data_IF_804485807751
#
_entry.id   IF_804485807751
#
_cell.length_a   1.000
_cell.length_b   1.000
_cell.length_c   1.000
_cell.angle_alpha   90.00
_cell.angle_beta   90.00
_cell.angle_gamma   90.00
#
_symmetry.space_group_name_H-M   'P 1'
#
loop_
_entity.id
_entity.type
_entity.pdbx_description
1 polymer ?
#
# COMPACT_ATOMS: atom_id res chain seq x y z
N UNK A 1 5.57 -22.62 -21.37
CA UNK A 1 6.56 -21.70 -20.44
C UNK A 1 6.46 -20.33 -20.86
N UNK A 2 6.08 -19.35 -20.06
CA UNK A 2 5.87 -18.05 -20.02
C UNK A 2 7.41 -17.77 -20.38
N UNK A 3 7.73 -16.62 -21.22
CA UNK A 3 8.94 -16.08 -21.63
C UNK A 3 9.38 -15.11 -20.41
N UNK A 4 10.49 -15.26 -20.19
CA UNK A 4 10.95 -14.54 -19.10
C UNK A 4 10.40 -12.64 -19.78
N UNK A 5 10.71 -12.32 -20.87
CA UNK A 5 10.17 -11.16 -21.67
C UNK A 5 8.64 -11.16 -21.01
N UNK A 6 7.58 -11.99 -21.38
CA UNK A 6 6.39 -12.01 -21.50
C UNK A 6 5.82 -11.39 -19.45
N UNK A 7 6.84 -12.17 -19.15
CA UNK A 7 6.54 -12.09 -17.42
C UNK A 7 6.84 -9.94 -16.76
N UNK A 8 8.06 -9.66 -17.66
CA UNK A 8 8.29 -8.53 -17.51
C UNK A 8 7.22 -7.04 -18.11
N UNK A 9 6.53 -7.58 -19.18
CA UNK A 9 5.77 -6.67 -19.70
C UNK A 9 4.10 -6.80 -19.21
N UNK A 10 3.91 -7.85 -18.33
CA UNK A 10 2.62 -7.89 -17.32
C UNK A 10 3.21 -7.42 -15.98
N UNK A 11 4.31 -7.53 -15.29
CA UNK A 11 4.55 -6.66 -14.15
C UNK A 11 4.76 -5.54 -14.45
N UNK A 12 5.11 -4.70 -15.59
CA UNK A 12 4.93 -3.38 -15.81
C UNK A 12 3.87 -3.01 -16.28
N UNK A 13 2.70 -3.52 -17.06
CA UNK A 13 1.25 -3.37 -17.18
C UNK A 13 0.74 -3.55 -15.97
N UNK A 14 0.73 -4.37 -15.10
CA UNK A 14 0.45 -4.28 -13.45
C UNK A 14 1.02 -3.38 -12.97
N UNK A 15 2.07 -2.90 -12.56
CA UNK A 15 2.22 -1.58 -12.16
C UNK A 15 1.91 -0.36 -12.17
N UNK A 16 1.51 -0.32 -13.75
CA UNK A 16 0.82 1.02 -14.62
C UNK A 16 -0.56 1.02 -13.84
N UNK A 17 -0.79 -0.29 -13.65
CA UNK A 17 -2.64 -0.39 -13.28
C UNK A 17 -2.75 0.34 -11.50
N UNK A 18 -1.61 0.10 -10.88
CA UNK A 18 -1.41 0.13 -9.38
C UNK A 18 -1.55 1.61 -9.40
N UNK A 19 -0.04 2.07 -10.23
CA UNK A 19 0.07 3.55 -9.92
C UNK A 19 -1.10 4.63 -10.03
N UNK A 20 -1.97 3.94 -11.29
CA UNK A 20 -3.42 5.00 -11.75
C UNK A 20 -4.35 4.63 -10.69
N UNK A 21 -4.50 3.23 -9.68
CA UNK A 21 -5.32 3.35 -8.59
C UNK A 21 -5.13 3.76 -7.54
N UNK A 22 -3.66 4.09 -6.96
CA UNK A 22 -3.05 4.21 -5.64
C UNK A 22 -3.89 5.72 -5.33
N UNK A 23 -4.20 5.83 -3.78
CA UNK A 23 -4.58 6.85 -3.34
C UNK A 23 -3.60 7.77 -2.71
N UNK A 24 -3.53 8.78 -3.74
CA UNK A 24 -2.57 10.24 -3.12
C UNK A 24 -2.74 11.07 -2.09
N UNK A 25 -1.77 11.08 -1.37
CA UNK A 25 -1.55 12.36 -0.25
C UNK A 25 -0.53 13.27 -1.25
N UNK A 26 1.08 12.30 -0.56
CA UNK A 26 2.05 13.44 -1.31
C UNK A 26 2.94 12.70 -2.29
N UNK A 27 2.07 11.76 -2.48
CA UNK A 27 2.80 10.61 -3.81
C UNK A 27 3.95 10.22 -3.58
N UNK A 28 4.33 9.61 -2.38
CA UNK A 28 5.43 8.65 -2.07
C UNK A 28 4.99 7.61 -2.16
N UNK A 29 4.03 6.74 -1.83
CA UNK A 29 3.42 5.65 -1.77
C UNK A 29 3.60 4.95 -3.54
N UNK A 30 2.34 6.22 -4.14
CA UNK A 30 2.67 5.72 -5.65
C UNK A 30 4.30 5.88 -6.02
N UNK A 31 4.66 6.69 -5.94
CA UNK A 31 6.22 6.86 -6.81
C UNK A 31 7.23 5.28 -6.12
N UNK A 32 6.73 4.79 -4.55
CA UNK A 32 7.59 3.22 -4.36
C UNK A 32 7.11 1.79 -4.94
N UNK A 33 5.79 2.40 -5.56
CA UNK A 33 5.49 0.93 -5.98
C UNK A 33 6.10 0.33 -7.14
N UNK A 34 6.44 -0.60 -6.89
CA UNK A 34 7.80 -1.66 -7.99
C UNK A 34 6.99 -3.20 -8.12
N UNK A 35 6.77 -3.58 -9.25
CA UNK A 35 6.46 -4.95 -9.37
C UNK A 35 7.41 -5.77 -10.49
N UNK A 36 7.71 -7.07 -9.93
CA UNK A 36 8.75 -7.53 -10.80
C UNK A 36 9.09 -8.89 -10.95
N UNK A 37 9.43 -9.50 -11.57
CA UNK A 37 9.18 -11.29 -11.75
C UNK A 37 10.00 -11.69 -10.46
N UNK A 38 9.52 -13.08 -10.45
CA UNK A 38 10.58 -13.80 -8.68
C UNK A 38 10.58 -15.49 -9.74
N UNK A 39 10.98 -16.30 -8.86
CA UNK A 39 11.25 -17.51 -9.44
C UNK A 39 9.98 -18.35 -8.80
N UNK A 40 8.77 -17.36 -8.17
CA UNK A 40 7.41 -18.12 -8.10
C UNK A 40 6.50 -17.18 -8.98
N UNK A 41 6.78 -15.85 -9.35
CA UNK A 41 5.38 -15.44 -10.09
C UNK A 41 6.11 -13.92 -9.52
N UNK A 42 4.94 -12.71 -9.26
CA UNK A 42 5.33 -11.48 -9.55
C UNK A 42 5.52 -11.00 -7.96
N UNK A 43 6.23 -10.78 -7.34
CA UNK A 43 6.34 -9.45 -6.27
C UNK A 43 6.09 -8.04 -6.48
N UNK A 44 5.09 -7.72 -5.04
CA UNK A 44 4.85 -6.35 -5.38
C UNK A 44 5.53 -5.91 -3.91
N UNK A 45 5.93 -4.54 -4.22
CA UNK A 45 7.14 -3.78 -3.32
C UNK A 45 6.60 -2.67 -3.08
N UNK A 46 6.57 -1.84 -1.92
CA UNK A 46 5.92 -0.36 -1.70
C UNK A 46 6.58 0.01 -0.02
N UNK A 47 6.92 1.38 0.02
CA UNK A 47 6.80 1.85 1.48
C UNK A 47 6.23 0.93 2.35
N UNK A 48 7.01 0.83 3.25
CA UNK A 48 6.59 -0.01 4.59
C UNK A 48 4.89 0.58 5.15
N UNK A 49 4.66 1.72 4.87
CA UNK A 49 2.68 2.14 5.52
C UNK A 49 2.33 1.82 4.38
N UNK A 50 2.40 1.51 3.43
CA UNK A 50 1.48 1.27 2.09
C UNK A 50 1.10 -0.27 2.39
N UNK A 51 0.95 -1.55 3.38
CA UNK A 51 0.41 -2.23 4.13
C UNK A 51 -0.95 -1.72 5.17
N UNK A 52 -0.96 -0.61 5.50
CA UNK A 52 -1.77 0.24 6.22
C UNK A 52 -2.94 0.48 5.51
N UNK A 53 -2.29 0.97 4.62
CA UNK A 53 -3.07 1.95 3.42
C UNK A 53 -4.20 0.32 2.47
N UNK A 54 -3.58 -0.63 2.27
CA UNK A 54 -3.97 -1.58 1.77
C UNK A 54 -5.15 -2.05 2.66
N UNK A 55 -4.74 -2.43 3.58
CA UNK A 55 -5.54 -3.36 4.66
C UNK A 55 -6.01 -2.52 5.77
N UNK A 56 -5.51 -1.44 5.85
CA UNK A 56 -6.00 -0.65 6.78
C UNK A 56 -5.45 -0.66 8.36
N UNK A 57 -5.71 -0.65 9.68
CA UNK A 57 -4.92 -0.34 10.85
C UNK A 57 -6.29 -0.85 11.98
N UNK A 58 -6.01 -1.23 12.91
CA UNK A 58 -7.02 -1.74 13.84
C UNK A 58 -7.43 -0.07 14.84
N UNK A 59 -8.21 0.21 15.38
CA UNK A 59 -8.19 1.62 16.32
C UNK A 59 -7.39 0.60 17.51
N UNK A 60 -6.52 1.42 18.17
CA UNK A 60 -5.72 1.68 19.79
C UNK A 60 -5.45 2.71 20.14
N UNK A 61 -4.97 1.98 21.30
CA UNK A 61 -4.91 3.10 22.80
C UNK A 61 -3.28 3.31 22.55
N UNK A 62 -2.40 4.70 22.53
CA UNK A 62 -0.86 5.02 22.28
C UNK A 62 -1.26 5.53 23.86
N UNK A 63 -0.03 4.68 24.69
CA UNK A 63 0.56 4.93 25.65
C UNK A 63 1.74 5.37 25.80
N UNK A 64 2.33 6.14 26.51
CA UNK A 64 3.55 5.98 26.96
C UNK A 64 4.14 5.49 27.59
N UNK A 65 5.60 4.95 26.90
CA UNK A 65 6.31 3.72 27.39
C UNK A 65 7.23 3.72 28.67
N UNK A 66 8.24 5.00 28.66
CA UNK A 66 8.59 5.59 29.78
C UNK A 66 8.22 6.94 30.42
N UNK A 67 7.31 7.10 30.00
CA UNK A 67 7.27 8.67 30.77
C UNK A 67 5.07 8.28 31.56
N UNK A 68 4.88 9.49 32.31
CA UNK A 68 3.58 9.33 32.97
C UNK A 68 2.81 9.51 31.93
N UNK A 69 2.95 10.88 30.87
CA UNK A 69 2.25 11.01 29.89
C UNK A 69 2.55 11.49 28.51
N UNK A 70 1.53 11.56 27.01
CA UNK A 70 2.32 11.96 25.87
C UNK A 70 1.85 13.57 26.13
N UNK A 71 2.68 14.31 25.19
CA UNK A 71 2.46 16.07 24.93
C UNK A 71 2.89 15.89 23.41
N UNK A 72 2.21 16.18 23.10
CA UNK A 72 2.06 17.26 21.53
C UNK A 72 1.09 18.31 21.11
N UNK A 73 1.20 18.72 20.20
CA UNK A 73 0.41 20.15 19.53
C UNK A 73 -0.47 19.63 19.00
N UNK A 74 -1.60 19.89 18.73
CA UNK A 74 -3.01 20.14 18.07
C UNK A 74 -3.66 21.36 18.06
N UNK A 75 -3.85 21.85 16.95
CA UNK A 75 -4.88 23.34 16.56
C UNK A 75 -3.98 24.40 17.55
N UNK A 76 -2.77 24.15 17.40
CA UNK A 76 -1.66 25.78 18.10
C UNK A 76 -1.64 25.46 19.28
N UNK A 77 -2.41 24.17 20.24
CA UNK A 77 -2.35 24.09 21.48
C UNK A 77 -1.57 23.57 22.14
N UNK A 78 -0.91 22.82 23.11
CA UNK A 78 0.00 21.94 23.60
C UNK A 78 -1.26 21.23 24.63
N UNK A 79 -1.05 19.85 24.23
CA UNK A 79 -2.07 18.71 24.87
C UNK A 79 -0.98 17.76 25.57
N UNK A 80 -1.48 17.41 26.56
CA UNK A 80 -0.79 16.70 27.86
C UNK A 80 -1.74 15.75 28.61
N UNK A 81 -1.64 14.09 27.96
CA UNK A 81 -2.74 13.04 28.16
C UNK A 81 -1.86 11.89 28.25
N UNK A 82 -2.92 11.21 29.08
CA UNK A 82 -2.67 9.60 29.56
C UNK A 82 -2.30 8.86 28.73
N UNK A 83 -3.41 8.74 27.61
CA UNK A 83 -3.50 8.07 26.48
C UNK A 83 -3.86 9.14 25.08
N UNK A 84 -3.92 8.33 24.09
CA UNK A 84 -4.73 8.67 23.06
C UNK A 84 -5.37 8.03 22.11
N UNK A 85 -6.46 7.38 22.26
CA UNK A 85 -7.69 6.69 21.63
C UNK A 85 -7.51 7.16 20.28
N UNK A 86 -6.68 6.10 19.55
CA UNK A 86 -6.50 6.70 17.61
C UNK A 86 -7.29 5.60 16.83
N UNK A 87 -8.92 6.49 16.51
CA UNK A 87 -9.76 5.89 14.83
C UNK A 87 -8.51 5.16 14.46
N UNK A 88 -8.59 3.54 14.19
CA UNK A 88 -8.06 3.08 13.07
C UNK A 88 -8.32 3.23 11.50
N UNK A 89 -7.54 2.91 10.92
CA UNK A 89 -7.33 3.23 9.74
C UNK A 89 -8.20 2.07 8.61
N UNK A 90 -9.25 3.18 7.37
CA UNK A 90 -10.11 1.67 6.84
C UNK A 90 -9.01 1.63 5.71
N UNK A 91 -9.50 0.23 4.92
CA UNK A 91 -8.94 -0.31 4.35
C UNK A 91 -8.94 0.12 2.79
N UNK A 92 -7.82 0.58 1.55
CA UNK A 92 -8.65 0.81 0.28
C UNK A 92 -8.75 -0.57 -0.69
N UNK A 93 -7.87 -1.54 -0.33
CA UNK A 93 -7.66 -2.72 -0.83
C UNK A 93 -7.51 -2.56 -2.59
N UNK A 94 -6.68 -1.11 -2.83
CA UNK A 94 -6.34 -0.98 -4.18
C UNK A 94 -5.28 -2.00 -4.86
N UNK A 95 -4.60 -2.77 -4.03
CA UNK A 95 -3.52 -3.51 -4.81
C UNK A 95 -4.43 -5.21 -5.07
N UNK A 96 -5.41 -5.32 -3.92
CA UNK A 96 -6.18 -6.82 -4.27
C UNK A 96 -7.70 -6.26 -5.21
N UNK A 97 -8.00 -5.65 -5.25
CA UNK A 97 -9.11 -4.71 -6.39
C UNK A 97 -8.54 -5.07 -7.80
N UNK A 98 -7.13 -4.53 -8.08
CA UNK A 98 -6.76 -4.43 -9.19
C UNK A 98 -6.09 -5.76 -9.74
N UNK A 99 -5.58 -6.73 -8.46
CA UNK A 99 -5.34 -8.08 -8.62
C UNK A 99 -6.52 -9.02 -9.41
N UNK A 100 -7.56 -8.41 -8.49
CA UNK A 100 -9.10 -9.86 -8.78
C UNK A 100 -9.34 -9.15 -9.91
N UNK A 101 -9.64 -7.64 -10.25
CA UNK A 101 -10.30 -7.23 -11.64
C UNK A 101 -9.44 -7.07 -12.91
N UNK A 102 -8.30 -6.29 -12.44
CA UNK A 102 -7.56 -6.37 -13.98
C UNK A 102 -6.23 -7.24 -14.57
N UNK A 103 -5.73 -8.35 -13.45
CA UNK A 103 -4.71 -8.79 -13.72
C UNK A 103 -4.96 -9.94 -14.43
N UNK A 104 -6.35 -10.54 -14.48
CA UNK A 104 -6.78 -11.55 -16.00
C UNK A 104 -6.47 -10.81 -17.38
N UNK A 105 -7.04 -9.92 -17.47
CA UNK A 105 -7.23 -9.29 -18.33
C UNK A 105 -5.75 -8.50 -18.73
N UNK A 106 -4.96 -8.35 -18.27
CA UNK A 106 -3.33 -8.11 -18.23
C UNK A 106 -2.30 -8.94 -18.82
N UNK A 107 -2.77 -10.51 -18.10
CA UNK A 107 -1.94 -11.28 -18.63
C UNK A 107 -2.88 -12.50 -19.95
N UNK A 108 -3.55 -12.58 -19.91
CA UNK A 108 -4.31 -12.63 -21.79
C UNK A 108 -3.75 -11.60 -22.63
N UNK A 109 -3.99 -10.23 -22.34
CA UNK A 109 -3.25 -9.51 -23.21
C UNK A 109 -1.90 -9.66 -24.17
N UNK A 110 -1.23 -9.91 -23.11
CA UNK A 110 -0.06 -10.18 -23.33
C UNK A 110 1.06 -11.24 -23.33
N UNK A 111 -0.05 -12.02 -23.11
CA UNK A 111 0.04 -13.93 -23.64
C UNK A 111 -0.52 -13.91 -25.00
N UNK A 112 -1.64 -13.24 -25.94
CA UNK A 112 -1.83 -13.09 -27.03
C UNK A 112 -1.03 -12.36 -27.99
N UNK A 113 0.10 -11.50 -28.08
CA UNK A 113 1.11 -10.74 -28.53
C UNK A 113 1.93 -11.45 -28.52
#
# INVERSE_FOLDING_TARGET
MITQAALFRIANALRNELVLVCPVDTGILKNSINVGPTERGLLISMVEYGKFVEFGSNPRTIRPTRKKALKFTAGGETVIVRSVRHPGIRPTYFVRNTILNKLPGIIQRELSR
#
